data_IF_202913790068
#
_entry.id   IF_202913790068
#
_cell.length_a   1.000
_cell.length_b   1.000
_cell.length_c   1.000
_cell.angle_alpha   90.00
_cell.angle_beta   90.00
_cell.angle_gamma   90.00
#
_symmetry.space_group_name_H-M   'P 1'
#
loop_
_entity.id
_entity.type
_entity.pdbx_description
1 polymer ?
#
# COMPACT_ATOMS: atom_id res chain seq x y z
N UNK A 1 10.43 40.35 15.56
CA UNK A 1 9.41 40.84 14.48
C UNK A 1 8.09 40.31 14.99
N UNK A 2 6.83 40.60 14.27
CA UNK A 2 5.60 40.51 14.80
C UNK A 2 5.12 39.33 14.08
N UNK A 3 3.61 38.88 13.90
CA UNK A 3 3.02 37.36 13.49
C UNK A 3 3.25 37.76 12.04
N UNK A 4 2.81 39.06 11.17
CA UNK A 4 2.96 39.42 10.29
C UNK A 4 4.15 39.43 9.51
N UNK A 5 5.17 40.01 9.85
CA UNK A 5 6.51 39.63 9.11
C UNK A 5 6.86 37.70 8.73
N UNK A 6 6.61 36.95 10.48
CA UNK A 6 6.40 36.00 10.51
C UNK A 6 6.01 34.99 9.56
N UNK A 7 4.92 35.55 9.14
CA UNK A 7 3.75 34.98 8.05
C UNK A 7 4.70 35.17 6.54
N UNK A 8 5.40 36.03 6.35
CA UNK A 8 5.99 36.18 5.12
C UNK A 8 7.35 35.45 5.16
N UNK A 9 8.29 35.38 5.86
CA UNK A 9 9.02 34.40 6.27
C UNK A 9 8.23 33.03 6.08
N UNK A 10 7.07 32.67 6.21
CA UNK A 10 6.81 31.62 6.01
C UNK A 10 6.31 31.16 4.84
N UNK A 11 6.04 32.13 4.13
CA UNK A 11 5.41 31.97 2.76
C UNK A 11 7.00 31.85 2.10
N UNK A 12 7.43 32.38 2.02
CA UNK A 12 8.92 32.60 1.22
C UNK A 12 9.29 31.00 1.51
N UNK A 13 9.81 30.47 2.87
CA UNK A 13 9.90 29.69 2.85
C UNK A 13 9.13 27.87 2.22
N UNK A 14 7.87 28.01 1.74
CA UNK A 14 7.24 27.85 1.17
C UNK A 14 7.44 27.65 -0.26
N UNK A 15 8.08 28.81 -0.38
CA UNK A 15 8.04 29.04 -2.02
C UNK A 15 9.77 28.50 -2.21
N UNK A 16 10.73 28.16 -1.03
CA UNK A 16 11.43 27.40 -1.37
C UNK A 16 12.88 28.79 -1.18
N UNK A 17 12.40 30.27 -0.76
CA UNK A 17 13.01 31.44 -1.31
C UNK A 17 13.82 32.35 0.07
N UNK A 18 13.43 31.11 1.46
CA UNK A 18 13.37 31.84 2.61
C UNK A 18 15.25 31.19 2.93
N UNK A 19 15.83 32.16 3.59
CA UNK A 19 17.36 32.07 3.62
C UNK A 19 17.23 30.90 5.38
N UNK A 20 18.23 30.49 5.31
CA UNK A 20 18.63 29.46 6.25
C UNK A 20 18.50 30.10 7.67
N UNK A 21 18.98 31.14 8.04
CA UNK A 21 18.82 32.31 8.98
C UNK A 21 16.77 32.61 9.13
N UNK A 22 16.16 32.95 8.65
CA UNK A 22 15.08 33.44 8.59
C UNK A 22 14.43 32.23 8.94
N UNK A 23 14.61 31.08 8.44
CA UNK A 23 14.27 29.84 8.76
C UNK A 23 13.95 29.33 10.35
N UNK A 24 15.34 29.24 10.61
CA UNK A 24 15.66 29.08 12.04
C UNK A 24 14.68 29.62 12.81
N UNK A 25 14.63 31.27 12.29
CA UNK A 25 14.04 32.40 13.38
C UNK A 25 12.40 32.18 13.36
N UNK A 26 11.59 31.40 12.23
CA UNK A 26 10.27 31.13 12.01
C UNK A 26 9.91 29.99 13.20
N UNK A 27 10.90 28.90 12.73
CA UNK A 27 10.90 27.59 13.79
C UNK A 27 10.83 28.16 15.24
N UNK A 28 11.66 29.14 15.59
CA UNK A 28 11.88 29.21 16.50
C UNK A 28 10.17 29.75 17.79
N UNK A 29 9.88 30.74 16.11
CA UNK A 29 8.68 31.37 16.63
C UNK A 29 6.82 30.49 16.67
N UNK A 30 7.48 29.54 15.47
CA UNK A 30 6.25 28.70 15.50
C UNK A 30 6.39 27.56 16.76
N UNK A 31 7.44 27.34 17.89
CA UNK A 31 7.31 26.70 19.26
C UNK A 31 6.05 27.63 19.70
N UNK A 32 6.34 29.08 19.96
CA UNK A 32 5.85 29.69 20.63
C UNK A 32 3.89 30.22 20.12
N UNK A 33 3.80 30.33 18.73
CA UNK A 33 3.08 30.58 18.52
C UNK A 33 1.96 29.86 17.25
N UNK A 34 0.43 29.63 18.25
CA UNK A 34 -0.57 29.12 17.68
C UNK A 34 -1.07 28.73 16.24
N UNK A 35 -1.04 30.59 16.18
CA UNK A 35 -1.78 31.47 15.11
C UNK A 35 -0.70 31.51 13.93
N UNK A 36 0.64 31.53 13.88
CA UNK A 36 1.34 31.08 12.85
C UNK A 36 1.28 29.39 12.41
N UNK A 37 1.36 28.66 13.62
CA UNK A 37 1.33 27.29 13.47
C UNK A 37 -0.32 27.04 11.88
N UNK A 38 -1.43 27.61 12.89
CA UNK A 38 -2.81 27.43 11.51
C UNK A 38 -2.49 28.11 10.55
N UNK A 39 -1.75 29.10 10.38
CA UNK A 39 -1.56 29.70 9.09
C UNK A 39 -0.36 29.28 8.36
N UNK A 40 0.67 28.53 8.48
CA UNK A 40 1.19 27.60 7.78
C UNK A 40 0.59 26.08 7.59
N UNK A 41 -0.06 25.49 7.90
CA UNK A 41 -0.66 24.27 7.74
C UNK A 41 -1.84 25.06 7.08
N UNK A 42 -2.49 25.86 7.25
CA UNK A 42 -3.38 26.51 5.86
C UNK A 42 -2.90 26.97 4.38
N UNK A 43 -1.74 27.45 4.59
CA UNK A 43 -1.24 27.70 3.42
C UNK A 43 -0.76 26.59 2.70
N UNK A 44 -0.04 25.56 3.63
CA UNK A 44 0.08 23.92 3.28
C UNK A 44 -0.78 23.27 2.29
N UNK A 45 -1.74 23.58 2.99
CA UNK A 45 -3.20 22.68 2.74
C UNK A 45 -3.41 22.99 1.12
N UNK A 46 -3.75 24.27 1.45
CA UNK A 46 -4.20 25.20 -0.25
C UNK A 46 -3.29 24.89 -1.10
N UNK A 47 -1.68 25.36 -0.38
CA UNK A 47 -0.58 24.53 -1.62
C UNK A 47 -0.97 23.77 -2.58
N UNK A 48 -1.49 22.30 -1.57
CA UNK A 48 -1.24 21.06 -2.20
C UNK A 48 -2.52 21.02 -2.97
N UNK A 49 -3.41 21.64 -2.85
CA UNK A 49 -4.93 21.44 -3.44
C UNK A 49 -4.86 22.30 -4.94
N UNK A 50 -3.95 23.47 -4.85
CA UNK A 50 -4.15 24.00 -6.19
C UNK A 50 -3.17 23.24 -7.21
N UNK A 51 -1.77 22.78 -6.54
CA UNK A 51 -0.70 21.80 -7.19
C UNK A 51 -1.07 20.83 -7.89
N UNK A 52 -1.95 19.73 -7.19
CA UNK A 52 -2.70 18.11 -7.47
C UNK A 52 -3.89 18.46 -8.00
N UNK A 53 -4.12 17.60 -9.28
CA UNK A 53 -4.76 17.48 -9.97
C UNK A 53 -4.49 16.33 -11.10
N UNK A 54 -5.62 15.62 -11.93
CA UNK A 54 -5.25 14.95 -12.59
C UNK A 54 -4.45 15.32 -13.79
N UNK A 55 -3.16 14.61 -13.99
CA UNK A 55 -2.23 14.76 -15.17
C UNK A 55 -3.39 14.81 -16.39
N UNK A 56 -2.60 15.49 -16.90
CA UNK A 56 -2.94 15.96 -18.42
C UNK A 56 -2.37 14.15 -19.03
N UNK A 57 -2.66 13.16 -20.12
CA UNK A 57 -2.53 12.44 -21.20
C UNK A 57 -1.15 12.42 -21.53
N UNK A 58 0.10 11.90 -20.75
CA UNK A 58 1.42 12.10 -20.72
C UNK A 58 2.00 10.74 -21.19
N UNK A 59 3.20 10.47 -21.80
CA UNK A 59 3.61 9.25 -21.77
C UNK A 59 4.25 8.80 -20.80
N UNK A 60 3.75 7.55 -20.46
CA UNK A 60 4.94 6.59 -19.30
C UNK A 60 6.27 7.01 -19.75
N UNK A 61 7.41 7.56 -18.78
CA UNK A 61 8.42 7.83 -19.11
C UNK A 61 9.40 7.20 -17.79
N UNK A 62 8.56 6.42 -16.87
CA UNK A 62 9.32 5.60 -15.75
C UNK A 62 10.41 5.18 -16.08
N UNK A 63 10.23 4.13 -16.87
CA UNK A 63 11.86 2.98 -17.15
C UNK A 63 12.80 3.91 -18.00
N UNK A 64 12.73 5.07 -18.79
CA UNK A 64 13.83 6.05 -19.15
C UNK A 64 14.14 6.71 -17.87
N UNK A 65 13.57 7.21 -17.06
CA UNK A 65 13.72 7.87 -15.91
C UNK A 65 14.98 6.98 -14.56
N UNK A 66 14.05 6.17 -14.75
CA UNK A 66 15.22 4.76 -14.11
C UNK A 66 15.95 4.37 -14.36
N UNK A 67 16.36 4.15 -15.49
CA UNK A 67 17.71 3.53 -16.39
C UNK A 67 18.77 5.33 -16.30
N UNK A 68 18.12 6.81 -16.20
CA UNK A 68 18.67 7.56 -16.09
C UNK A 68 19.51 7.41 -14.76
N UNK A 69 18.83 7.20 -13.79
CA UNK A 69 19.34 7.37 -13.22
C UNK A 69 20.43 6.04 -11.81
N UNK A 70 20.55 5.19 -12.99
CA UNK A 70 20.93 4.12 -12.77
C UNK A 70 20.27 2.97 -11.88
N UNK A 71 19.00 3.31 -11.64
CA UNK A 71 18.39 2.67 -10.62
C UNK A 71 17.93 1.54 -11.55
N UNK A 72 18.06 0.09 -11.13
CA UNK A 72 17.63 -1.18 -11.84
C UNK A 72 16.33 -1.38 -11.60
N UNK A 73 15.84 -1.74 -12.34
CA UNK A 73 14.27 -2.17 -11.83
C UNK A 73 14.16 -3.43 -11.68
N UNK A 74 14.20 -4.45 -10.91
CA UNK A 74 14.23 -5.62 -10.50
C UNK A 74 13.26 -6.11 -11.11
N UNK A 75 13.56 -7.58 -11.97
CA UNK A 75 12.95 -8.01 -12.54
C UNK A 75 11.62 -8.60 -12.27
N UNK A 76 10.75 -8.90 -12.93
CA UNK A 76 9.11 -8.87 -12.35
C UNK A 76 9.37 -10.33 -11.98
N UNK A 77 8.76 -10.35 -10.65
CA UNK A 77 9.10 -11.62 -9.65
C UNK A 77 8.24 -12.67 -10.73
N UNK A 78 8.34 -14.08 -10.63
CA UNK A 78 8.14 -14.89 -11.33
C UNK A 78 6.90 -15.41 -10.70
N UNK A 79 5.85 -15.47 -12.01
CA UNK A 79 4.48 -15.92 -11.89
C UNK A 79 4.47 -17.02 -10.61
N UNK A 80 3.72 -16.49 -9.46
CA UNK A 80 3.51 -17.67 -8.41
C UNK A 80 3.43 -19.15 -8.65
N UNK A 81 4.01 -19.97 -8.32
CA UNK A 81 4.20 -21.57 -8.35
C UNK A 81 2.48 -21.77 -8.48
N UNK A 82 2.10 -22.54 -9.81
CA UNK A 82 0.63 -23.06 -9.53
C UNK A 82 0.23 -23.48 -8.46
N UNK A 83 -0.34 -23.05 -7.76
CA UNK A 83 -1.19 -23.86 -6.49
C UNK A 83 -2.01 -25.15 -6.85
N UNK A 84 -1.34 -26.28 -6.36
CA UNK A 84 -2.32 -27.88 -6.56
C UNK A 84 -3.20 -27.47 -6.17
N UNK A 85 -4.49 -28.14 -7.22
CA UNK A 85 -5.84 -28.36 -7.09
C UNK A 85 -6.17 -29.34 -6.07
N UNK A 86 -5.78 -29.38 -4.77
CA UNK A 86 -6.24 -30.29 -3.96
C UNK A 86 -7.56 -30.84 -3.78
N UNK A 87 -7.87 -32.33 -3.88
CA UNK A 87 -9.35 -32.66 -3.73
C UNK A 87 -8.92 -33.65 -2.66
N UNK A 88 -10.69 -33.35 -1.74
CA UNK A 88 -10.38 -33.56 -0.65
C UNK A 88 -10.54 -35.53 -0.81
N UNK A 89 -9.82 -36.54 -0.09
CA UNK A 89 -10.19 -37.71 -0.48
C UNK A 89 -10.84 -38.47 0.81
N UNK A 90 -11.77 -38.86 0.36
CA UNK A 90 -12.41 -39.88 1.72
C UNK A 90 -11.79 -40.31 2.91
N UNK A 91 -11.71 -39.76 3.80
CA UNK A 91 -10.54 -40.25 5.52
C UNK A 91 -9.29 -39.27 5.72
N UNK A 92 -9.65 -37.66 4.72
CA UNK A 92 -8.96 -36.47 4.98
C UNK A 92 -7.32 -36.40 4.78
N UNK A 93 -7.35 -37.49 3.77
CA UNK A 93 -5.90 -36.91 3.21
C UNK A 93 -5.96 -35.88 2.25
N UNK A 94 -5.02 -34.78 2.29
CA UNK A 94 -5.05 -33.98 0.75
C UNK A 94 -4.48 -35.22 -0.17
N UNK A 95 -4.47 -35.98 -1.29
CA UNK A 95 -3.66 -36.54 -2.17
C UNK A 95 -3.31 -36.05 -3.59
N UNK A 96 -2.47 -35.99 -4.53
CA UNK A 96 -2.65 -35.78 -5.50
C UNK A 96 -2.54 -36.97 -6.42
N UNK A 97 -3.79 -37.18 -6.73
CA UNK A 97 -4.69 -37.88 -7.67
C UNK A 97 -5.69 -37.59 -8.14
N UNK A 98 -6.20 -37.13 -9.19
CA UNK A 98 -7.48 -36.72 -9.72
C UNK A 98 -8.93 -38.25 -9.55
N UNK A 99 -9.50 -38.53 -8.49
CA UNK A 99 -10.38 -39.05 -8.80
C UNK A 99 -11.73 -38.23 -9.42
N UNK A 100 -12.65 -38.53 -9.67
CA UNK A 100 -14.16 -37.52 -9.89
C UNK A 100 -14.72 -37.60 -8.68
N UNK A 101 -14.83 -36.14 -8.30
CA UNK A 101 -15.87 -36.14 -6.75
C UNK A 101 -17.17 -36.77 -7.37
N UNK A 102 -17.81 -37.14 -6.47
CA UNK A 102 -19.24 -37.81 -6.29
C UNK A 102 -20.41 -37.03 -6.65
N UNK A 103 -20.90 -36.84 -7.25
CA UNK A 103 -22.14 -35.84 -8.10
C UNK A 103 -22.91 -36.20 -6.70
N UNK A 104 -23.29 -35.14 -5.98
CA UNK A 104 -24.25 -34.62 -5.09
C UNK A 104 -23.27 -34.73 -3.47
N UNK A 105 -21.98 -34.65 -3.44
CA UNK A 105 -21.38 -34.24 -2.21
C UNK A 105 -22.09 -33.30 -1.92
N UNK A 106 -22.43 -33.31 -0.63
CA UNK A 106 -23.18 -31.71 -0.07
C UNK A 106 -21.86 -30.78 0.43
N UNK A 107 -21.68 -29.58 0.17
CA UNK A 107 -20.67 -29.23 0.80
C UNK A 107 -21.01 -28.19 1.67
N UNK A 108 -19.91 -28.25 2.88
CA UNK A 108 -20.25 -27.52 4.35
C UNK A 108 -19.71 -25.76 3.86
N UNK A 109 -20.66 -25.51 5.28
CA UNK A 109 -20.46 -23.79 4.86
C UNK A 109 -19.37 -23.23 4.47
N UNK A 110 -18.24 -23.93 4.68
CA UNK A 110 -16.68 -23.59 4.06
C UNK A 110 -16.51 -23.93 2.68
N UNK A 111 -17.42 -24.82 1.75
CA UNK A 111 -17.52 -24.76 0.84
C UNK A 111 -16.63 -25.92 0.59
N UNK A 112 -16.25 -26.90 1.48
CA UNK A 112 -15.70 -28.27 1.39
C UNK A 112 -16.93 -29.76 1.26
N UNK A 113 -16.22 -30.35 0.54
CA UNK A 113 -16.86 -31.69 0.61
C UNK A 113 -17.56 -31.91 2.53
N UNK A 114 -18.59 -32.33 2.53
CA UNK A 114 -18.82 -32.85 4.61
C UNK A 114 -18.42 -33.71 4.64
N UNK A 115 -17.31 -34.57 3.84
CA UNK A 115 -16.86 -36.29 4.29
C UNK A 115 -14.80 -35.71 4.72
N UNK A 116 -15.01 -33.96 4.64
CA UNK A 116 -13.32 -33.73 5.06
C UNK A 116 -13.10 -33.71 5.89
N UNK A 117 -12.53 -34.75 6.73
CA UNK A 117 -12.16 -35.20 8.14
C UNK A 117 -11.35 -34.04 8.90
N UNK A 118 -11.42 -33.04 7.56
CA UNK A 118 -10.04 -31.87 8.27
C UNK A 118 -10.77 -30.77 9.33
N UNK A 119 -12.45 -30.15 8.87
CA UNK A 119 -12.78 -29.47 9.67
C UNK A 119 -12.94 -28.14 9.08
N UNK A 120 -13.92 -27.04 9.23
CA UNK A 120 -13.80 -25.46 9.11
C UNK A 120 -13.07 -25.40 10.28
N UNK A 121 -11.87 -24.98 9.43
CA UNK A 121 -11.14 -23.96 10.69
C UNK A 121 -11.75 -22.42 10.81
N UNK A 122 -12.62 -21.80 11.66
CA UNK A 122 -13.29 -20.80 11.95
C UNK A 122 -14.31 -20.36 11.12
N UNK A 123 -14.73 -20.63 10.03
CA UNK A 123 -15.47 -20.70 8.69
C UNK A 123 -14.70 -20.48 7.52
N UNK A 124 -13.55 -20.29 7.63
CA UNK A 124 -12.72 -20.46 6.27
C UNK A 124 -12.71 -22.03 6.14
N UNK A 125 -12.20 -21.91 4.52
CA UNK A 125 -11.98 -23.35 3.85
C UNK A 125 -10.24 -23.79 4.17
N UNK A 126 -10.36 -25.28 4.03
CA UNK A 126 -9.51 -25.50 4.44
C UNK A 126 -7.99 -25.77 3.55
N UNK A 127 -6.89 -25.03 3.98
CA UNK A 127 -5.70 -25.19 4.12
C UNK A 127 -4.96 -26.27 3.70
N UNK A 128 -5.05 -27.17 3.11
CA UNK A 128 -3.79 -28.05 2.40
C UNK A 128 -2.52 -27.41 2.01
N UNK A 129 -1.79 -27.12 3.33
CA UNK A 129 -0.55 -26.88 2.40
C UNK A 129 0.01 -28.19 2.39
N UNK A 130 0.80 -28.54 1.46
CA UNK A 130 1.76 -29.56 1.26
C UNK A 130 3.28 -28.76 2.31
N UNK A 131 2.69 -29.66 3.67
CA UNK A 131 4.42 -29.48 4.41
C UNK A 131 6.09 -30.02 4.13
N UNK A 132 6.12 -28.62 2.95
CA UNK A 132 7.44 -28.64 2.54
C UNK A 132 7.96 -29.96 3.62
N UNK A 133 9.30 -30.94 2.91
CA UNK A 133 9.98 -31.66 3.30
C UNK A 133 11.04 -31.29 4.05
#
# INVERSE_FOLDING_TARGET
MDCQGYREVLSARLDGEAADDERAMAEDHLAGCASCRAFTDGADRLGRLARVGPAEPVPDLTDRVLAALGVAVPAPAPPPAAVPRLSCLDGGCCGGSAAPAPVGAATSACGCASTCGCGCQQGAPCRCAVRAA
#
